data_IF_612466191001
#
_entry.id   IF_612466191001
#
_cell.length_a   1.000
_cell.length_b   1.000
_cell.length_c   1.000
_cell.angle_alpha   90.00
_cell.angle_beta   90.00
_cell.angle_gamma   90.00
#
_symmetry.space_group_name_H-M   'P 1'
#
loop_
_entity.id
_entity.type
_entity.pdbx_description
1 polymer ?
#
# COMPACT_ATOMS: atom_id res chain seq x y z
N UNK A 1 -21.40 -21.39 -22.77
CA UNK A 1 -21.20 -19.73 -22.46
C UNK A 1 -22.36 -19.24 -21.62
N UNK A 2 -22.32 -19.34 -20.46
CA UNK A 2 -23.03 -18.84 -19.41
C UNK A 2 -23.11 -17.44 -19.39
N UNK A 3 -24.58 -17.04 -19.77
CA UNK A 3 -25.11 -15.61 -19.89
C UNK A 3 -25.37 -15.00 -17.99
N UNK A 4 -24.30 -13.96 -18.01
CA UNK A 4 -24.27 -13.27 -16.65
C UNK A 4 -25.67 -12.68 -16.92
N UNK A 5 -26.46 -12.08 -15.66
CA UNK A 5 -27.60 -11.52 -15.99
C UNK A 5 -26.95 -9.71 -15.94
N UNK A 6 -27.07 -9.36 -16.92
CA UNK A 6 -27.10 -7.50 -16.38
C UNK A 6 -27.90 -6.85 -15.60
N UNK A 7 -27.35 -6.83 -14.07
CA UNK A 7 -28.58 -6.35 -12.97
C UNK A 7 -28.27 -5.36 -13.58
N UNK A 8 -29.30 -4.23 -13.89
CA UNK A 8 -28.95 -2.85 -13.72
C UNK A 8 -29.07 -2.19 -12.09
N UNK A 9 -27.69 -1.89 -12.28
CA UNK A 9 -27.59 -1.28 -11.03
C UNK A 9 -28.81 0.47 -10.37
N UNK A 10 -29.26 0.32 -9.70
CA UNK A 10 -30.49 1.17 -9.15
C UNK A 10 -29.72 2.31 -8.59
N UNK A 11 -29.18 3.32 -9.41
CA UNK A 11 -28.54 4.26 -8.30
C UNK A 11 -29.49 5.23 -7.28
N UNK A 12 -30.84 5.10 -7.29
CA UNK A 12 -31.75 5.38 -6.51
C UNK A 12 -31.65 5.05 -4.90
N UNK A 13 -31.10 3.36 -4.64
CA UNK A 13 -30.84 2.96 -3.45
C UNK A 13 -30.12 3.66 -2.66
N UNK A 14 -28.88 4.55 -2.84
CA UNK A 14 -28.16 4.96 -2.67
C UNK A 14 -28.39 6.67 -2.35
N UNK A 15 -29.54 7.17 -2.40
CA UNK A 15 -30.35 8.37 -1.40
C UNK A 15 -31.00 7.76 -0.51
N UNK A 16 -30.33 7.89 0.77
CA UNK A 16 -30.18 7.98 2.57
C UNK A 16 -30.04 9.28 2.79
N UNK A 17 -31.45 9.96 2.97
CA UNK A 17 -31.51 11.25 3.94
C UNK A 17 -30.38 11.67 4.50
N UNK A 18 -29.64 12.90 4.25
CA UNK A 18 -28.05 12.84 4.77
C UNK A 18 -28.53 13.32 6.65
N UNK A 19 -29.77 13.61 6.86
CA UNK A 19 -30.34 13.74 8.34
C UNK A 19 -31.04 12.66 8.84
N UNK A 20 -30.90 10.86 8.21
CA UNK A 20 -30.91 9.93 8.68
C UNK A 20 -29.69 9.43 9.14
N UNK A 21 -28.57 10.02 8.77
CA UNK A 21 -27.28 9.40 9.38
C UNK A 21 -26.82 10.00 10.41
N UNK A 22 -27.12 11.39 11.03
CA UNK A 22 -26.97 12.26 11.82
C UNK A 22 -27.27 11.81 13.00
N UNK A 23 -28.95 10.86 13.14
CA UNK A 23 -29.67 10.58 14.10
C UNK A 23 -29.22 9.21 14.45
N UNK A 24 -27.86 8.57 14.64
CA UNK A 24 -27.52 7.91 15.36
C UNK A 24 -26.79 8.27 16.37
N UNK A 25 -27.83 8.58 17.22
CA UNK A 25 -27.33 8.29 18.63
C UNK A 25 -25.67 8.90 19.04
N UNK A 26 -25.35 10.19 18.47
CA UNK A 26 -23.88 10.39 18.87
C UNK A 26 -23.93 10.70 20.60
N UNK A 27 -23.77 9.70 20.71
CA UNK A 27 -23.47 9.74 22.58
C UNK A 27 -22.27 11.06 23.18
N UNK A 28 -23.04 11.72 23.28
CA UNK A 28 -22.50 12.99 23.97
C UNK A 28 -22.29 12.67 25.61
N UNK A 29 -20.34 12.91 25.56
CA UNK A 29 -20.13 12.16 27.09
C UNK A 29 -20.27 13.43 28.25
N UNK A 30 -20.70 12.74 29.37
CA UNK A 30 -20.61 13.54 30.65
C UNK A 30 -19.51 14.07 30.75
N UNK A 31 -19.60 15.03 31.58
CA UNK A 31 -18.41 16.41 32.21
C UNK A 31 -17.66 15.50 32.71
N UNK A 32 -18.01 14.22 33.25
CA UNK A 32 -16.73 13.86 34.05
C UNK A 32 -15.85 12.93 33.08
N UNK A 33 -16.65 12.01 31.93
CA UNK A 33 -16.12 11.50 31.02
C UNK A 33 -15.19 12.52 30.02
N UNK A 34 -15.84 13.55 29.75
CA UNK A 34 -14.59 14.35 29.36
C UNK A 34 -13.54 14.93 29.73
N UNK A 35 -13.87 15.26 30.98
CA UNK A 35 -12.49 15.26 31.81
C UNK A 35 -11.45 14.21 32.08
N UNK A 36 -11.93 12.75 32.60
CA UNK A 36 -11.28 11.67 31.76
C UNK A 36 -10.61 11.42 30.91
N UNK A 37 -11.40 11.88 29.57
CA UNK A 37 -10.98 11.33 28.25
C UNK A 37 -9.52 12.73 27.75
N UNK A 38 -10.06 13.90 28.87
CA UNK A 38 -8.56 14.90 28.50
C UNK A 38 -7.49 14.56 28.75
N UNK A 39 -7.56 14.40 30.15
CA UNK A 39 -6.22 13.08 30.82
C UNK A 39 -6.04 12.09 30.44
N UNK A 40 -6.66 11.25 29.58
CA UNK A 40 -6.26 10.48 28.92
C UNK A 40 -5.37 10.63 27.69
N UNK A 41 -5.85 11.95 27.24
CA UNK A 41 -5.39 12.00 25.80
C UNK A 41 -4.01 12.59 26.49
N UNK A 42 -4.19 13.77 27.26
CA UNK A 42 -2.62 14.45 28.11
C UNK A 42 -1.65 13.53 28.32
N UNK A 43 -1.96 12.12 28.70
CA UNK A 43 -1.37 11.27 29.18
C UNK A 43 -0.52 10.59 27.95
N UNK A 44 -1.40 10.74 26.96
CA UNK A 44 -0.86 10.04 25.69
C UNK A 44 -0.04 10.59 24.78
N UNK A 45 -0.75 11.79 24.78
CA UNK A 45 0.29 13.29 24.32
C UNK A 45 1.64 13.55 24.62
N UNK A 46 1.92 13.41 25.76
CA UNK A 46 3.40 13.06 26.67
C UNK A 46 4.34 11.82 26.85
N UNK A 47 3.33 10.43 26.56
CA UNK A 47 4.29 9.79 26.35
C UNK A 47 4.84 10.14 24.45
N UNK A 48 3.71 10.37 23.59
CA UNK A 48 4.41 10.27 22.10
C UNK A 48 5.11 11.49 22.46
N UNK A 49 5.37 12.64 22.76
CA UNK A 49 6.68 13.41 22.75
C UNK A 49 7.74 12.91 23.75
N UNK A 50 7.82 12.48 24.53
CA UNK A 50 8.54 11.38 25.39
C UNK A 50 9.50 10.55 24.50
N UNK A 51 8.52 9.94 23.75
CA UNK A 51 9.33 8.96 23.01
C UNK A 51 9.61 9.32 21.57
N UNK A 52 8.97 10.40 21.20
CA UNK A 52 9.48 10.98 19.76
C UNK A 52 11.50 12.23 20.55
N UNK A 53 10.91 12.59 21.26
CA UNK A 53 12.40 13.10 21.86
C UNK A 53 13.71 11.64 22.45
N UNK A 54 13.39 11.13 22.91
CA UNK A 54 13.90 9.72 22.51
C UNK A 54 14.91 9.20 21.72
N UNK A 55 13.86 9.22 20.07
CA UNK A 55 14.17 9.04 18.93
C UNK A 55 15.23 9.66 18.36
N UNK A 56 14.46 11.18 18.42
CA UNK A 56 15.82 12.08 18.40
C UNK A 56 17.14 12.29 18.52
N UNK A 57 17.33 12.03 20.11
CA UNK A 57 18.75 11.82 20.53
C UNK A 57 18.99 10.76 20.51
N UNK A 58 18.82 9.87 20.13
CA UNK A 58 19.61 8.24 19.22
C UNK A 58 19.88 8.66 18.39
N UNK A 59 18.97 9.44 17.58
CA UNK A 59 19.54 9.96 15.91
C UNK A 59 20.92 10.84 15.80
N UNK A 60 20.87 11.29 17.04
CA UNK A 60 21.89 12.58 16.98
C UNK A 60 22.78 11.95 17.48
N UNK A 61 23.25 10.75 18.16
CA UNK A 61 24.35 10.14 18.87
C UNK A 61 24.96 9.01 17.40
N UNK A 62 24.04 8.79 16.44
CA UNK A 62 24.57 7.69 15.54
C UNK A 62 25.43 8.48 14.37
N UNK A 63 25.10 9.87 14.51
CA UNK A 63 25.50 10.91 13.48
C UNK A 63 26.87 11.02 13.38
N UNK A 64 27.78 9.87 14.56
CA UNK A 64 29.24 10.26 14.73
C UNK A 64 30.11 9.25 13.82
N UNK A 65 29.72 7.94 13.36
CA UNK A 65 30.63 7.09 12.47
C UNK A 65 29.93 6.26 11.72
N UNK A 66 30.78 7.43 10.08
CA UNK A 66 30.21 7.21 8.76
C UNK A 66 30.42 5.84 8.27
N UNK A 67 30.35 4.59 9.19
CA UNK A 67 31.24 3.52 8.78
C UNK A 67 29.68 2.46 8.36
N UNK A 68 29.18 2.87 9.23
CA UNK A 68 27.56 1.73 8.23
C UNK A 68 27.53 1.74 7.35
N UNK A 69 27.17 2.96 7.08
CA UNK A 69 26.75 3.20 5.24
C UNK A 69 27.60 2.69 4.17
N UNK A 70 28.90 2.75 4.74
CA UNK A 70 30.14 2.64 4.09
C UNK A 70 30.06 0.95 3.69
N UNK A 71 29.70 0.38 4.92
CA UNK A 71 29.60 -1.45 5.19
C UNK A 71 28.62 -1.58 3.95
N UNK A 72 27.49 -0.91 4.21
CA UNK A 72 26.36 -1.57 3.85
C UNK A 72 26.39 -1.51 1.95
N UNK A 73 26.92 -0.28 1.55
CA UNK A 73 27.02 -0.01 0.27
C UNK A 73 28.45 -0.76 -0.33
N UNK A 74 29.23 -1.42 0.59
CA UNK A 74 30.36 -2.40 -0.01
C UNK A 74 29.57 -3.72 -0.16
N UNK A 75 28.15 -4.13 0.88
CA UNK A 75 27.63 -5.59 0.97
C UNK A 75 26.82 -5.30 -0.36
N UNK A 76 26.23 -3.98 -0.71
CA UNK A 76 25.28 -4.60 -1.86
C UNK A 76 25.83 -4.24 -3.17
N UNK A 77 27.20 -3.82 -3.60
CA UNK A 77 28.06 -4.57 -4.55
C UNK A 77 28.07 -5.77 -4.68
N UNK A 78 28.16 -6.82 -3.51
CA UNK A 78 27.92 -8.45 -3.74
C UNK A 78 26.09 -8.93 -4.69
N UNK A 79 26.03 -9.50 -5.70
CA UNK A 79 24.84 -9.93 -5.87
C UNK A 79 23.92 -10.64 -5.57
N UNK A 80 24.84 -12.09 -4.53
CA UNK A 80 24.45 -12.82 -3.61
C UNK A 80 23.61 -12.57 -2.35
N UNK A 81 23.63 -11.12 -2.06
CA UNK A 81 23.29 -10.35 -1.05
C UNK A 81 22.02 -9.51 -1.40
N UNK A 82 20.81 -9.76 -0.71
CA UNK A 82 19.88 -8.41 -1.12
C UNK A 82 20.16 -7.91 0.40
N UNK A 83 20.06 -6.33 0.54
CA UNK A 83 19.59 -5.74 1.83
C UNK A 83 18.09 -4.89 1.63
N UNK A 84 17.26 -5.31 2.64
CA UNK A 84 15.67 -4.48 2.46
C UNK A 84 15.49 -4.03 3.50
N UNK A 85 14.66 -3.32 3.68
CA UNK A 85 13.48 -2.90 5.30
C UNK A 85 12.94 -4.05 5.44
N UNK A 86 12.97 -4.46 7.00
CA UNK A 86 12.10 -5.48 7.78
C UNK A 86 10.34 -4.99 7.51
N UNK A 87 9.47 -5.56 7.48
CA UNK A 87 8.11 -5.36 7.53
C UNK A 87 7.87 -4.75 8.26
N UNK A 88 8.17 -4.65 9.75
CA UNK A 88 8.05 -3.72 10.79
C UNK A 88 9.10 -3.72 11.84
N UNK A 89 8.92 -2.48 12.29
CA UNK A 89 10.04 -1.90 12.88
C UNK A 89 10.94 -1.19 12.26
N UNK A 90 12.02 -0.35 12.65
CA UNK A 90 12.81 0.40 12.04
C UNK A 90 13.90 -1.00 12.35
N UNK A 91 14.86 -1.52 11.10
CA UNK A 91 15.88 -2.32 11.32
C UNK A 91 16.74 -1.95 9.55
N UNK A 92 17.44 -2.74 9.43
CA UNK A 92 18.22 -3.14 7.86
C UNK A 92 17.98 -4.87 7.79
N UNK A 93 17.84 -5.33 6.97
CA UNK A 93 17.71 -7.00 7.06
C UNK A 93 18.67 -6.83 5.94
N UNK A 94 19.56 -8.10 5.77
CA UNK A 94 20.23 -8.95 4.58
C UNK A 94 20.30 -10.44 4.64
N UNK A 95 19.75 -10.84 3.44
CA UNK A 95 19.25 -11.80 3.27
C UNK A 95 20.26 -12.50 2.27
N UNK A 96 20.38 -13.69 1.56
CA UNK A 96 20.30 -14.28 0.65
C UNK A 96 19.52 -14.00 -0.36
N UNK A 97 20.28 -13.61 -1.71
CA UNK A 97 19.50 -13.61 -2.80
C UNK A 97 18.02 -14.64 -3.20
N UNK A 98 19.50 -15.83 -3.43
CA UNK A 98 18.46 -16.72 -3.82
C UNK A 98 17.31 -17.79 -2.98
N UNK A 99 17.47 -17.35 -1.81
CA UNK A 99 16.52 -17.91 -0.61
C UNK A 99 15.18 -16.55 -0.88
N UNK A 100 15.63 -15.67 -0.50
CA UNK A 100 14.62 -14.69 -1.01
C UNK A 100 13.92 -15.07 -2.71
N UNK A 101 14.45 -15.01 -3.54
CA UNK A 101 13.69 -15.35 -4.74
C UNK A 101 12.99 -16.27 -4.39
N UNK A 102 13.37 -17.79 -3.87
CA UNK A 102 12.73 -19.03 -3.79
C UNK A 102 11.47 -18.65 -3.21
N UNK A 103 11.74 -17.59 -2.15
CA UNK A 103 10.17 -17.87 -1.24
C UNK A 103 9.19 -16.56 -1.79
N UNK A 104 9.74 -16.02 -2.80
CA UNK A 104 8.68 -15.37 -3.68
C UNK A 104 8.57 -15.93 -4.72
N UNK A 105 9.20 -16.66 -5.37
CA UNK A 105 8.37 -18.05 -6.28
C UNK A 105 7.56 -18.60 -5.82
N UNK A 106 7.94 -19.28 -4.17
CA UNK A 106 6.94 -20.50 -3.42
C UNK A 106 5.34 -19.58 -3.32
N UNK A 107 5.78 -17.95 -3.49
CA UNK A 107 4.14 -17.32 -2.62
C UNK A 107 3.76 -17.01 -4.03
N UNK A 108 4.20 -16.89 -5.65
CA UNK A 108 3.36 -16.80 -6.73
C UNK A 108 3.07 -17.86 -7.32
N UNK A 109 3.92 -19.54 -6.77
CA UNK A 109 3.37 -20.42 -7.55
C UNK A 109 1.72 -21.03 -6.36
N UNK A 110 1.49 -20.32 -5.51
CA UNK A 110 -0.56 -20.26 -5.15
C UNK A 110 -1.85 -19.92 -5.95
N UNK A 111 -1.28 -20.90 -6.92
CA UNK A 111 -2.59 -21.17 -7.83
C UNK A 111 -4.05 -20.88 -7.89
N UNK A 112 -4.03 -20.57 -6.22
CA UNK A 112 -5.62 -20.35 -5.85
C UNK A 112 -5.40 -18.28 -5.95
N UNK A 113 -4.33 -17.99 -5.62
CA UNK A 113 -4.48 -16.41 -5.67
C UNK A 113 -3.79 -15.79 -6.35
N UNK A 114 -3.02 -16.83 -7.59
CA UNK A 114 -2.35 -16.31 -8.36
C UNK A 114 -2.05 -17.00 -9.48
N UNK A 115 -2.36 -16.52 -10.83
CA UNK A 115 -2.13 -16.97 -12.41
C UNK A 115 -1.28 -16.57 -13.37
N UNK A 116 -0.29 -17.78 -13.88
CA UNK A 116 0.92 -17.09 -14.31
C UNK A 116 -0.07 -16.33 -16.21
N UNK A 117 0.34 -15.43 -16.07
CA UNK A 117 0.41 -14.74 -17.90
C UNK A 117 1.01 -15.31 -18.28
N UNK A 118 0.89 -15.51 -19.97
CA UNK A 118 1.96 -15.53 -20.89
C UNK A 118 2.43 -14.39 -21.63
N UNK A 119 1.80 -12.71 -21.35
CA UNK A 119 2.54 -12.00 -21.64
C UNK A 119 1.81 -10.76 -21.06
N UNK A 120 2.28 -9.91 -20.76
CA UNK A 120 2.13 -8.25 -19.89
C UNK A 120 0.74 -7.40 -20.93
N UNK A 121 -0.15 -7.49 -19.66
CA UNK A 121 -1.18 -6.85 -20.42
C UNK A 121 -1.55 -5.48 -20.45
N UNK A 122 -0.33 -5.30 -19.45
CA UNK A 122 -0.63 -3.60 -19.28
C UNK A 122 -1.01 -3.04 -20.46
N UNK A 123 -0.03 -2.57 -21.56
CA UNK A 123 -0.46 -2.28 -22.67
C UNK A 123 -1.94 -2.26 -23.60
N UNK A 124 -1.96 -3.84 -23.63
CA UNK A 124 -2.68 -4.37 -24.39
C UNK A 124 -4.14 -3.59 -23.77
N UNK A 125 -3.98 -3.56 -22.54
CA UNK A 125 -5.53 -2.74 -21.66
C UNK A 125 -5.58 -1.35 -21.71
N UNK A 126 -4.12 -0.81 -22.01
CA UNK A 126 -4.29 0.88 -22.07
C UNK A 126 -5.15 1.04 -23.28
N UNK A 127 -4.97 0.36 -24.24
CA UNK A 127 -5.33 0.42 -26.09
C UNK A 127 -6.49 0.31 -26.20
N UNK A 128 -6.91 -0.90 -25.62
CA UNK A 128 -8.32 -0.89 -25.34
C UNK A 128 -8.91 -0.22 -24.42
N UNK A 129 -9.08 0.15 -23.25
CA UNK A 129 -9.12 1.64 -22.51
C UNK A 129 -9.15 2.85 -23.53
N UNK A 130 -8.12 2.99 -24.42
CA UNK A 130 -8.04 4.22 -24.81
C UNK A 130 -9.19 4.21 -25.97
N UNK A 131 -9.11 3.01 -27.00
CA UNK A 131 -10.43 2.41 -27.53
C UNK A 131 -11.50 2.94 -26.88
N UNK A 132 -12.53 2.62 -26.34
CA UNK A 132 -13.85 3.17 -25.62
C UNK A 132 -13.54 4.40 -25.57
N UNK A 133 -12.66 4.99 -25.09
CA UNK A 133 -12.78 6.33 -24.61
C UNK A 133 -13.02 7.15 -25.54
N UNK A 134 -12.20 7.04 -27.15
CA UNK A 134 -12.14 7.49 -27.99
C UNK A 134 -13.93 7.00 -28.80
N UNK A 135 -14.00 6.36 -28.69
CA UNK A 135 -15.44 6.13 -28.95
C UNK A 135 -16.45 7.03 -28.12
N UNK A 136 -16.75 7.30 -27.39
CA UNK A 136 -17.53 7.63 -25.68
C UNK A 136 -16.72 9.12 -26.10
N UNK A 137 -15.91 9.69 -26.96
CA UNK A 137 -15.63 11.14 -27.62
C UNK A 137 -16.53 11.17 -28.40
N UNK A 138 -16.38 10.32 -29.78
CA UNK A 138 -17.11 10.23 -31.13
C UNK A 138 -18.60 10.51 -30.94
N UNK A 139 -19.05 9.85 -29.64
CA UNK A 139 -20.56 9.22 -29.34
C UNK A 139 -21.06 10.80 -28.85
N UNK A 140 -19.99 11.69 -28.31
CA UNK A 140 -20.69 12.74 -27.95
C UNK A 140 -20.98 12.89 -26.10
N UNK A 141 -20.38 11.43 -25.52
CA UNK A 141 -20.83 11.31 -23.89
C UNK A 141 -19.35 12.05 -23.45
N UNK A 142 -18.36 12.30 -24.01
CA UNK A 142 -17.16 13.08 -23.72
C UNK A 142 -17.27 14.46 -24.22
N UNK A 143 -16.59 15.37 -23.76
CA UNK A 143 -15.80 16.45 -24.68
C UNK A 143 -14.36 15.87 -24.60
N UNK A 144 -13.37 17.19 -25.24
CA UNK A 144 -12.46 16.66 -25.80
C UNK A 144 -11.33 17.09 -24.72
N UNK A 145 -11.96 18.24 -23.55
CA UNK A 145 -11.30 18.15 -22.64
C UNK A 145 -11.07 16.97 -21.58
N UNK A 146 -12.30 16.13 -20.95
CA UNK A 146 -12.92 15.55 -20.70
C UNK A 146 -11.92 14.18 -20.99
N UNK A 147 -11.93 13.88 -22.24
CA UNK A 147 -11.24 12.93 -22.99
C UNK A 147 -9.68 12.62 -22.36
N UNK A 148 -9.07 14.41 -22.85
CA UNK A 148 -7.83 14.52 -22.51
C UNK A 148 -7.19 14.29 -21.28
N UNK A 149 -8.37 14.37 -20.48
CA UNK A 149 -8.26 14.60 -18.76
C UNK A 149 -7.84 12.51 -18.53
N UNK A 150 -8.69 12.17 -18.21
CA UNK A 150 -9.12 10.72 -18.38
C UNK A 150 -8.31 9.84 -19.00
N UNK A 151 -7.88 10.03 -20.58
CA UNK A 151 -6.84 9.20 -21.40
C UNK A 151 -5.79 8.72 -20.43
N UNK A 152 -5.40 7.31 -20.40
CA UNK A 152 -4.01 6.81 -20.16
C UNK A 152 -2.94 7.32 -20.31
N UNK A 153 -2.08 7.55 -20.02
CA UNK A 153 -0.68 7.54 -20.35
C UNK A 153 0.61 6.76 -19.82
N UNK A 154 1.11 5.73 -20.75
CA UNK A 154 2.63 5.47 -19.88
C UNK A 154 2.38 4.57 -18.92
N UNK A 155 1.59 3.71 -19.04
CA UNK A 155 1.31 2.26 -18.05
C UNK A 155 2.46 1.83 -17.78
N UNK A 156 2.84 1.19 -16.67
CA UNK A 156 3.85 0.10 -16.72
C UNK A 156 3.19 -0.87 -15.64
N UNK A 157 3.73 -2.27 -15.77
CA UNK A 157 3.72 -2.96 -14.99
C UNK A 157 4.32 -2.95 -13.98
N UNK A 158 3.80 -3.15 -12.74
CA UNK A 158 3.98 -2.61 -11.45
C UNK A 158 5.64 -3.85 -10.60
N UNK A 159 5.64 -4.10 -10.10
CA UNK A 159 6.94 -4.45 -9.75
C UNK A 159 6.89 -4.89 -8.23
N UNK A 160 6.57 -6.67 -7.95
CA UNK A 160 6.40 -7.58 -7.08
C UNK A 160 7.86 -7.04 -6.28
N UNK A 161 8.00 -7.25 -5.06
CA UNK A 161 8.62 -7.41 -4.20
C UNK A 161 8.33 -7.59 -2.73
N UNK A 162 9.28 -8.67 -1.95
CA UNK A 162 9.17 -9.14 -0.16
C UNK A 162 9.43 -8.48 0.57
N UNK A 163 8.43 -7.78 1.41
CA UNK A 163 9.03 -7.26 3.12
C UNK A 163 9.27 -8.58 4.24
N UNK A 164 10.24 -8.37 4.63
CA UNK A 164 11.06 -9.78 5.63
C UNK A 164 9.92 -9.44 6.40
N UNK A 165 9.25 -10.46 7.48
CA UNK A 165 8.88 -10.48 8.63
C UNK A 165 9.36 -10.76 9.29
N UNK A 166 10.12 -10.42 9.87
CA UNK A 166 11.22 -10.52 11.09
C UNK A 166 10.74 -11.55 12.25
N UNK A 167 9.53 -10.51 12.25
CA UNK A 167 9.10 -10.95 13.63
C UNK A 167 8.12 -12.51 13.91
N UNK A 168 8.36 -12.84 12.77
CA UNK A 168 7.61 -14.48 12.28
C UNK A 168 8.70 -15.37 12.59
N UNK A 169 8.54 -16.79 12.81
CA UNK A 169 9.28 -17.80 12.61
C UNK A 169 9.43 -17.95 10.70
N UNK A 170 10.28 -18.32 10.67
CA UNK A 170 11.28 -18.82 9.11
C UNK A 170 11.29 -17.90 8.85
N UNK A 171 10.86 -16.39 9.00
CA UNK A 171 11.02 -15.08 8.17
C UNK A 171 10.42 -15.54 6.98
N UNK A 172 9.16 -15.48 6.89
CA UNK A 172 8.40 -15.35 5.68
C UNK A 172 8.26 -13.96 5.07
N UNK A 173 8.03 -14.02 3.59
CA UNK A 173 7.91 -12.53 3.44
C UNK A 173 6.24 -12.45 3.16
N UNK A 174 6.44 -10.33 3.10
CA UNK A 174 5.12 -10.25 2.70
C UNK A 174 5.02 -9.33 1.07
N UNK A 175 4.13 -10.20 0.13
CA UNK A 175 4.84 -9.40 -0.69
C UNK A 175 3.68 -8.28 -1.16
N UNK A 176 4.55 -7.37 -1.92
CA UNK A 176 3.81 -5.88 -2.26
C UNK A 176 4.15 -5.42 -3.93
N UNK A 177 2.68 -5.49 -4.18
CA UNK A 177 2.82 -4.58 -5.41
C UNK A 177 2.65 -2.89 -5.30
#
# INVERSE_FOLDING_TARGET
ASKVPKESIDFKKWNEDPDDIANKEIRVLEPKQLSLAADLKNATEKFFQDAQMSIKMRKDKNLNENNDDKILLNLSKDPSILITKPDKGPGVVILDHNDYIEKLENILSYNKKFKLLNEDPTISRENALITILRQMKNEEYLTQQEYKYIKPVGSVSVRLYGLPKVHKDNVPLRPIV
#
